data_IF_561745680236
#
_entry.id   IF_561745680236
#
_cell.length_a   1.000
_cell.length_b   1.000
_cell.length_c   1.000
_cell.angle_alpha   90.00
_cell.angle_beta   90.00
_cell.angle_gamma   90.00
#
_symmetry.space_group_name_H-M   'P 1'
#
loop_
_entity.id
_entity.type
_entity.pdbx_description
1 polymer ?
#
# COMPACT_ATOMS: atom_id res chain seq x y z
N UNK A 1 -11.40 -57.53 12.15
CA UNK A 1 -10.48 -57.07 11.84
C UNK A 1 -10.91 -55.73 11.16
N UNK A 2 -10.75 -54.44 11.64
CA UNK A 2 -11.06 -52.97 11.25
C UNK A 2 -10.08 -52.11 11.06
N UNK A 3 -10.08 -51.87 9.53
CA UNK A 3 -8.70 -50.90 9.24
C UNK A 3 -9.81 -49.54 9.83
N UNK A 4 -8.79 -48.76 9.98
CA UNK A 4 -8.58 -47.45 11.33
C UNK A 4 -9.23 -45.95 10.76
N UNK A 5 -10.72 -45.24 11.27
CA UNK A 5 -10.92 -44.00 10.42
C UNK A 5 -10.51 -42.78 10.53
N UNK A 6 -8.80 -43.01 10.99
CA UNK A 6 -8.48 -42.03 11.28
C UNK A 6 -7.35 -41.37 9.88
N UNK A 7 -7.37 -42.07 8.90
CA UNK A 7 -6.42 -41.95 7.62
C UNK A 7 -7.29 -40.27 6.86
N UNK A 8 -8.68 -40.74 6.45
CA UNK A 8 -9.74 -39.71 5.81
C UNK A 8 -9.46 -38.49 6.39
N UNK A 9 -9.13 -38.24 8.30
CA UNK A 9 -9.66 -37.11 8.94
C UNK A 9 -8.41 -35.89 8.81
N UNK A 10 -7.31 -36.65 7.91
CA UNK A 10 -6.13 -35.60 8.18
C UNK A 10 -5.89 -35.07 6.53
N UNK A 11 -6.73 -35.73 5.38
CA UNK A 11 -6.79 -35.12 4.21
C UNK A 11 -7.61 -34.10 4.03
N UNK A 12 -8.62 -34.51 4.60
CA UNK A 12 -9.64 -33.02 4.65
C UNK A 12 -9.14 -31.90 5.61
N UNK A 13 -8.55 -32.17 6.34
CA UNK A 13 -7.51 -31.05 7.19
C UNK A 13 -6.14 -30.51 6.80
N UNK A 14 -5.62 -31.01 5.94
CA UNK A 14 -4.62 -30.31 4.82
C UNK A 14 -5.74 -29.85 3.55
N UNK A 15 -6.77 -29.97 3.44
CA UNK A 15 -7.42 -28.94 2.38
C UNK A 15 -8.16 -27.95 2.44
N UNK A 16 -8.50 -27.84 3.94
CA UNK A 16 -9.50 -26.54 4.50
C UNK A 16 -8.15 -25.73 5.15
N UNK A 17 -6.81 -25.86 4.84
CA UNK A 17 -5.56 -25.04 5.26
C UNK A 17 -5.30 -24.11 4.40
N UNK A 18 -6.14 -24.44 2.80
CA UNK A 18 -5.70 -23.35 1.78
C UNK A 18 -6.60 -22.25 1.54
N UNK A 19 -7.57 -22.27 2.20
CA UNK A 19 -8.57 -21.49 2.27
C UNK A 19 -8.14 -19.84 2.55
N UNK A 20 -7.24 -19.62 1.90
CA UNK A 20 -6.72 -18.06 2.38
C UNK A 20 -8.25 -17.26 2.22
N UNK A 21 -8.62 -16.82 3.31
CA UNK A 21 -9.64 -15.66 3.21
C UNK A 21 -9.02 -14.79 1.86
N UNK A 22 -10.13 -14.31 1.36
CA UNK A 22 -9.60 -13.23 0.10
C UNK A 22 -9.30 -12.03 0.29
N UNK A 23 -9.00 -11.79 1.63
CA UNK A 23 -8.42 -10.46 2.32
C UNK A 23 -7.20 -10.65 3.66
N UNK A 24 -6.59 -11.56 3.84
CA UNK A 24 -5.39 -11.75 4.11
C UNK A 24 -4.58 -11.51 3.42
N UNK A 25 -3.82 -10.17 3.35
CA UNK A 25 -2.77 -9.62 3.06
C UNK A 25 -1.26 -10.88 2.99
N UNK A 26 -1.16 -11.00 2.27
CA UNK A 26 0.20 -11.83 1.62
C UNK A 26 1.22 -11.13 1.76
N UNK A 27 1.99 -11.63 3.06
CA UNK A 27 3.43 -10.68 3.45
C UNK A 27 4.53 -11.97 3.18
N UNK A 28 5.17 -12.02 1.87
CA UNK A 28 6.38 -12.38 1.81
C UNK A 28 7.82 -12.12 2.76
N UNK A 29 7.98 -12.79 3.93
CA UNK A 29 8.65 -12.55 5.00
C UNK A 29 10.07 -12.63 4.76
N UNK A 30 10.53 -11.66 3.89
CA UNK A 30 12.41 -12.36 3.83
C UNK A 30 13.38 -11.14 4.78
N UNK A 31 13.99 -11.46 5.81
CA UNK A 31 15.01 -10.42 6.33
C UNK A 31 14.67 -9.19 6.55
N UNK A 32 13.31 -9.20 7.38
CA UNK A 32 13.88 -7.38 8.02
C UNK A 32 13.78 -7.22 9.28
N UNK A 33 14.25 -6.00 9.54
CA UNK A 33 14.77 -5.69 10.76
C UNK A 33 13.51 -5.22 11.62
N UNK A 34 13.82 -4.86 13.04
CA UNK A 34 12.85 -4.78 13.84
C UNK A 34 11.68 -3.68 13.73
N UNK A 35 12.52 -2.72 12.65
CA UNK A 35 12.11 -1.35 12.80
C UNK A 35 10.69 -1.50 11.09
N UNK A 36 11.64 -2.19 10.10
CA UNK A 36 11.04 -2.72 9.30
C UNK A 36 9.69 -3.63 9.31
N UNK A 37 9.93 -4.27 10.35
CA UNK A 37 8.67 -4.94 11.08
C UNK A 37 7.61 -4.38 11.62
N UNK A 38 7.93 -3.11 12.09
CA UNK A 38 6.52 -2.63 12.66
C UNK A 38 6.10 -1.99 12.21
N UNK A 39 7.12 -0.83 11.19
CA UNK A 39 6.03 -0.44 9.82
C UNK A 39 5.27 -0.74 8.89
N UNK A 40 5.99 -2.43 8.85
CA UNK A 40 4.84 -3.41 7.34
C UNK A 40 3.76 -3.68 8.47
N UNK A 41 3.75 -4.23 9.82
CA UNK A 41 2.45 -4.35 10.64
C UNK A 41 1.21 -2.86 10.89
N UNK A 42 2.35 -1.86 11.10
CA UNK A 42 1.32 -0.61 10.84
C UNK A 42 0.46 0.09 9.58
N UNK A 43 1.36 -0.46 8.48
CA UNK A 43 1.26 -0.19 7.05
C UNK A 43 -0.49 -1.36 6.95
N UNK A 44 -0.27 -2.98 7.45
CA UNK A 44 -0.85 -3.97 7.40
C UNK A 44 -2.32 -3.02 8.17
N UNK A 45 -2.28 -2.21 9.54
CA UNK A 45 -3.33 -1.89 9.88
C UNK A 45 -3.90 -0.50 9.67
N UNK A 46 -3.13 0.07 8.72
CA UNK A 46 -3.43 1.64 7.78
C UNK A 46 -4.70 0.47 6.37
N UNK A 47 -4.00 0.00 5.94
CA UNK A 47 -4.66 -0.90 5.02
C UNK A 47 -6.02 -0.93 4.84
N UNK A 48 -6.51 -1.22 6.33
CA UNK A 48 -7.80 -2.07 6.49
C UNK A 48 -8.84 -0.84 6.60
N UNK A 49 -7.93 0.36 7.54
CA UNK A 49 -8.60 2.16 7.04
C UNK A 49 -8.35 2.48 5.50
N UNK A 50 -7.29 2.73 4.78
CA UNK A 50 -7.50 2.75 3.46
C UNK A 50 -8.26 2.12 2.75
N UNK A 51 -8.34 1.04 2.54
CA UNK A 51 -9.73 0.38 1.75
C UNK A 51 -10.80 0.97 2.52
N UNK A 52 -11.16 0.55 3.51
CA UNK A 52 -12.45 1.30 4.58
C UNK A 52 -12.82 2.71 3.30
N UNK A 53 -12.10 3.46 3.32
CA UNK A 53 -12.09 4.80 2.76
C UNK A 53 -11.61 4.85 1.31
N UNK A 54 -11.14 3.56 0.36
CA UNK A 54 -11.25 4.26 -0.71
C UNK A 54 -12.12 3.79 -1.66
N UNK A 55 -13.43 3.68 -1.76
CA UNK A 55 -14.31 3.85 -2.25
C UNK A 55 -14.51 5.71 -2.16
N UNK A 56 -14.20 6.30 -1.04
CA UNK A 56 -15.07 7.68 -0.98
C UNK A 56 -13.79 8.62 -1.26
N UNK A 57 -12.37 8.05 -1.93
CA UNK A 57 -11.60 9.40 -2.44
C UNK A 57 -12.07 9.26 -4.04
N UNK A 58 -11.51 10.73 -4.70
CA UNK A 58 -11.36 11.09 -5.34
C UNK A 58 -11.20 10.21 -6.51
N UNK A 59 -11.71 10.24 -7.74
CA UNK A 59 -11.53 8.95 -8.71
C UNK A 59 -10.31 9.33 -9.67
N UNK A 60 -10.09 10.59 -9.43
CA UNK A 60 -8.74 11.14 -9.78
C UNK A 60 -7.32 10.75 -9.15
N UNK A 61 -7.68 10.86 -7.77
CA UNK A 61 -6.60 10.15 -6.59
C UNK A 61 -6.25 8.72 -6.57
N UNK A 62 -7.13 7.51 -6.74
CA UNK A 62 -7.38 6.06 -6.80
C UNK A 62 -7.09 5.65 -8.39
N UNK A 63 -7.57 6.50 -9.26
CA UNK A 63 -7.99 5.32 -10.38
C UNK A 63 -7.20 5.51 -11.01
N UNK A 64 -5.79 6.35 -11.33
CA UNK A 64 -4.60 5.95 -12.00
C UNK A 64 -3.94 4.70 -11.50
N UNK A 65 -4.33 4.17 -10.13
CA UNK A 65 -3.35 3.48 -9.80
C UNK A 65 -4.36 2.18 -9.05
N UNK A 66 -5.59 2.11 -9.71
CA UNK A 66 -6.03 1.35 -9.45
C UNK A 66 -6.30 -0.51 -9.71
N UNK A 67 -5.35 -0.88 -10.62
CA UNK A 67 -4.52 -2.37 -11.04
C UNK A 67 -3.56 -2.07 -10.80
N UNK A 68 -2.47 -1.36 -10.19
CA UNK A 68 -1.05 -1.52 -10.44
C UNK A 68 -0.02 -1.60 -9.06
N UNK A 69 1.18 -1.54 -9.47
CA UNK A 69 1.97 -2.06 -8.36
C UNK A 69 2.77 -0.87 -8.08
N UNK A 70 2.94 0.21 -6.93
CA UNK A 70 3.47 1.08 -6.83
C UNK A 70 4.86 0.76 -5.59
N UNK A 71 5.57 1.60 -5.49
CA UNK A 71 6.64 1.53 -4.76
C UNK A 71 7.00 3.00 -3.82
N UNK A 72 6.64 2.68 -2.49
CA UNK A 72 6.55 3.72 -1.61
C UNK A 72 7.94 3.48 -0.50
N UNK A 73 9.14 4.85 -0.37
CA UNK A 73 10.19 4.98 -0.09
C UNK A 73 10.42 5.79 1.04
N UNK A 74 10.72 5.11 1.61
CA UNK A 74 10.19 5.75 3.59
C UNK A 74 11.73 6.79 3.98
N UNK A 75 12.34 7.18 4.12
CA UNK A 75 13.56 7.79 4.54
C UNK A 75 13.52 8.03 6.18
N UNK A 76 14.19 7.63 6.18
CA UNK A 76 14.60 7.76 7.87
C UNK A 76 16.09 8.04 8.41
N UNK A 77 16.33 8.41 9.41
CA UNK A 77 17.35 8.68 10.08
C UNK A 77 19.04 7.42 9.60
N UNK A 78 17.79 5.84 9.89
CA UNK A 78 18.34 4.86 9.94
C UNK A 78 18.56 4.10 9.01
N UNK A 79 18.02 4.45 7.50
CA UNK A 79 18.67 4.07 6.11
C UNK A 79 16.77 4.37 5.62
N UNK A 80 16.77 3.82 4.35
CA UNK A 80 15.59 3.72 3.18
C UNK A 80 15.39 2.48 3.27
N UNK A 81 13.51 2.33 3.45
CA UNK A 81 12.79 1.76 3.74
C UNK A 81 12.24 1.95 2.63
N UNK A 82 11.68 0.39 1.53
CA UNK A 82 11.36 0.18 0.40
C UNK A 82 9.89 -0.36 0.66
N UNK A 83 8.93 -0.28 0.21
CA UNK A 83 7.71 -1.28 0.26
C UNK A 83 7.12 -1.12 -0.77
N UNK A 84 6.60 -2.34 -1.57
CA UNK A 84 5.87 -2.25 -2.78
C UNK A 84 4.29 -2.56 -2.35
N UNK A 85 3.44 -1.79 -3.03
CA UNK A 85 2.21 -1.85 -2.74
C UNK A 85 1.64 -2.16 -3.89
N UNK A 86 0.83 -3.23 -3.88
CA UNK A 86 -0.29 -3.60 -5.47
C UNK A 86 -1.88 -3.36 -4.95
N UNK A 87 -2.26 -2.56 -6.25
CA UNK A 87 -3.54 -2.21 -5.86
C UNK A 87 -4.07 -2.98 -6.70
N UNK A 88 -5.50 -3.69 -6.34
CA UNK A 88 -6.80 -3.91 -7.00
C UNK A 88 -8.18 -3.78 -6.72
N UNK A 89 -8.76 -2.91 -7.95
CA UNK A 89 -10.35 -2.40 -8.02
C UNK A 89 -10.37 -0.76 -6.55
N UNK A 90 -8.49 -0.43 -6.80
CA UNK A 90 -8.52 0.87 -5.54
C UNK A 90 -7.80 0.67 -4.73
N UNK A 91 -8.31 -0.39 -3.89
CA UNK A 91 -7.75 -1.08 -2.86
C UNK A 91 -6.51 -1.69 -2.63
N UNK A 92 -5.93 -1.90 -1.85
CA UNK A 92 -4.37 -2.77 -1.35
C UNK A 92 -4.58 -3.84 -1.33
N UNK A 93 -4.28 -4.55 -1.97
CA UNK A 93 -4.24 -6.43 -1.76
C UNK A 93 -3.46 -6.95 -1.48
N UNK A 94 -1.81 -6.30 -1.61
CA UNK A 94 -0.43 -6.93 -0.98
C UNK A 94 0.63 -5.87 -0.80
N UNK A 95 1.04 -6.01 0.46
CA UNK A 95 2.22 -5.43 0.57
C UNK A 95 3.80 -6.68 0.06
N UNK A 96 4.94 -5.61 -0.51
CA UNK A 96 6.23 -6.84 -0.57
C UNK A 96 7.36 -5.52 0.23
N UNK A 97 7.74 -5.88 1.43
CA UNK A 97 8.60 -5.43 1.78
C UNK A 97 10.35 -5.37 0.85
N UNK A 98 9.83 -5.39 -0.25
CA UNK A 98 11.33 -5.55 -0.95
C UNK A 98 11.05 -4.31 -2.15
N UNK A 99 9.96 -4.11 -1.80
CA UNK A 99 9.49 -2.79 -2.85
C UNK A 99 9.16 -4.28 -4.56
N UNK A 100 8.09 -3.67 -5.00
CA UNK A 100 7.25 -4.47 -6.61
C UNK A 100 8.78 -3.95 -7.29
N UNK A 101 9.15 -4.94 -8.58
CA UNK A 101 10.16 -4.65 -9.43
C UNK A 101 10.11 -3.98 -10.44
N UNK A 102 8.76 -4.18 -10.81
CA UNK A 102 8.13 -3.17 -11.86
C UNK A 102 6.98 -2.03 -11.55
N UNK A 103 7.43 -0.94 -10.81
CA UNK A 103 6.61 -0.56 -10.37
C UNK A 103 6.07 0.70 -11.10
N UNK A 104 4.72 1.39 -11.07
CA UNK A 104 4.47 2.28 -12.50
C UNK A 104 5.32 3.44 -11.98
N UNK A 105 4.66 3.75 -9.95
CA UNK A 105 4.81 4.84 -9.77
C UNK A 105 5.99 4.59 -8.17
N UNK A 106 6.48 5.41 -8.18
CA UNK A 106 7.61 6.10 -7.00
C UNK A 106 7.30 6.89 -5.89
N UNK A 107 6.58 6.26 -4.74
CA UNK A 107 6.21 7.79 -4.00
C UNK A 107 7.48 7.77 -2.51
N UNK A 108 8.08 9.13 -2.77
CA UNK A 108 9.37 8.89 -1.65
C UNK A 108 8.93 10.27 -0.23
N UNK A 109 8.60 9.85 0.64
CA UNK A 109 8.04 10.20 2.14
C UNK A 109 9.36 10.02 3.31
N UNK A 110 8.99 11.11 3.92
CA UNK A 110 9.77 10.54 5.70
C UNK A 110 8.95 9.53 6.40
N UNK A 111 9.67 8.96 7.16
CA UNK A 111 9.01 8.33 8.03
C UNK A 111 7.77 9.23 9.19
N UNK A 112 8.16 10.35 9.17
CA UNK A 112 7.39 11.31 10.01
C UNK A 112 6.43 12.01 9.29
N UNK A 113 6.44 11.69 7.77
CA UNK A 113 5.53 12.03 7.02
C UNK A 113 4.04 10.97 6.89
N UNK A 114 5.05 10.19 6.81
CA UNK A 114 3.95 8.57 6.74
C UNK A 114 3.55 8.03 7.71
N UNK A 115 3.83 8.81 8.94
CA UNK A 115 3.11 8.22 10.21
C UNK A 115 2.18 9.24 10.63
N UNK A 116 2.13 10.72 10.14
CA UNK A 116 1.32 11.63 10.08
C UNK A 116 0.04 11.27 9.02
N UNK A 117 0.56 10.84 7.89
CA UNK A 117 -1.01 10.66 6.81
C UNK A 117 -1.51 9.60 7.18
N UNK A 118 -0.98 8.76 8.44
CA UNK A 118 -1.36 6.94 8.65
C UNK A 118 -2.44 7.65 9.79
N UNK A 119 -2.50 8.29 10.60
CA UNK A 119 -2.99 8.36 11.83
C UNK A 119 -3.71 9.96 11.69
N UNK A 120 -3.89 10.63 10.60
CA UNK A 120 -4.63 11.83 10.03
C UNK A 120 -6.27 11.24 10.06
N UNK A 121 -7.24 12.41 10.71
CA UNK A 121 -8.11 11.81 10.26
C UNK A 121 -8.82 12.60 8.28
N UNK A 122 -7.65 12.97 7.50
CA UNK A 122 -7.72 13.22 6.47
C UNK A 122 -6.62 13.51 5.79
N UNK A 123 -6.73 12.10 5.70
CA UNK A 123 -4.85 11.43 4.83
C UNK A 123 -4.61 12.33 3.82
N UNK A 124 -5.17 11.74 2.93
CA UNK A 124 -5.37 12.22 1.55
C UNK A 124 -5.17 14.38 1.35
N UNK A 125 -5.30 15.10 2.57
CA UNK A 125 -5.62 15.97 2.55
C UNK A 125 -3.67 16.66 3.27
N UNK A 126 -3.69 15.81 4.65
CA UNK A 126 -2.45 15.64 5.17
C UNK A 126 -1.00 14.87 3.92
N UNK A 127 -1.69 14.19 2.96
CA UNK A 127 -0.72 13.85 2.22
C UNK A 127 -0.32 14.84 0.82
N UNK A 128 -0.88 15.44 0.76
CA UNK A 128 -1.16 16.99 -0.33
C UNK A 128 -0.36 17.82 -0.10
N UNK A 129 -0.95 18.14 1.60
CA UNK A 129 0.23 19.13 2.62
C UNK A 129 1.63 18.79 2.07
N UNK A 130 2.16 17.91 2.41
CA UNK A 130 3.33 17.31 2.83
C UNK A 130 4.08 17.12 1.10
N UNK A 131 3.23 16.76 0.00
CA UNK A 131 3.61 16.96 -1.02
C UNK A 131 4.47 18.59 -1.46
N UNK A 132 3.11 19.57 -0.95
CA UNK A 132 3.25 20.72 -1.51
C UNK A 132 4.90 21.39 -0.47
N UNK A 133 5.14 20.62 0.35
CA UNK A 133 5.90 21.03 1.61
C UNK A 133 7.30 20.20 0.99
N UNK A 134 7.22 19.53 -0.12
CA UNK A 134 8.22 18.71 -0.31
C UNK A 134 9.08 17.68 0.25
N UNK A 135 7.98 17.40 1.26
CA UNK A 135 8.20 16.30 2.44
C UNK A 135 7.66 14.84 1.86
N UNK A 136 7.03 15.08 1.00
CA UNK A 136 6.81 13.63 -0.15
C UNK A 136 6.74 14.13 -1.36
N UNK A 137 7.57 13.06 -2.51
CA UNK A 137 7.21 12.80 -4.08
C UNK A 137 6.62 12.18 -4.71
N UNK A 138 6.05 11.79 -5.82
CA UNK A 138 5.87 10.91 -6.48
C UNK A 138 6.24 11.14 -7.69
N UNK A 139 6.61 9.86 -7.94
CA UNK A 139 7.39 9.81 -9.77
C UNK A 139 6.86 9.12 -10.41
N UNK A 140 6.76 8.83 -11.78
CA UNK A 140 6.62 8.01 -12.33
C UNK A 140 8.08 7.42 -13.30
N UNK A 141 8.00 5.75 -12.90
CA UNK A 141 8.86 4.84 -13.24
C UNK A 141 9.27 4.84 -15.30
N UNK A 142 7.94 5.06 -15.80
CA UNK A 142 7.86 5.20 -16.95
C UNK A 142 6.94 5.96 -17.24
N UNK A 143 6.80 6.60 -18.84
CA UNK A 143 5.61 7.52 -19.69
C UNK A 143 4.24 7.33 -18.97
N UNK A 144 3.60 6.24 -18.71
CA UNK A 144 2.35 5.94 -18.36
C UNK A 144 2.51 6.33 -16.98
N UNK A 145 3.61 5.93 -15.84
CA UNK A 145 3.72 6.35 -15.07
C UNK A 145 3.62 7.97 -14.38
N UNK A 146 4.47 8.37 -15.20
CA UNK A 146 4.82 10.17 -15.63
C UNK A 146 3.33 11.06 -15.28
N UNK A 147 2.11 10.31 -16.78
CA UNK A 147 1.50 10.68 -16.94
C UNK A 147 -0.11 10.83 -16.21
N UNK A 148 0.45 9.31 -15.12
CA UNK A 148 -0.59 9.33 -14.20
C UNK A 148 -0.35 10.04 -12.71
N UNK A 149 1.29 10.15 -12.73
CA UNK A 149 1.09 10.99 -11.43
C UNK A 149 1.09 12.71 -11.51
N UNK A 150 1.05 13.17 -13.55
CA UNK A 150 0.54 14.47 -13.26
C UNK A 150 -1.02 14.16 -13.26
N UNK A 151 -1.79 13.80 -13.56
CA UNK A 151 -3.66 13.62 -13.63
C UNK A 151 -3.58 13.93 -11.80
N UNK A 152 -2.84 12.72 -11.26
CA UNK A 152 -2.68 13.51 -9.51
C UNK A 152 -2.65 14.90 -9.05
N UNK A 153 -1.33 15.03 -9.56
CA UNK A 153 -0.98 16.63 -9.37
C UNK A 153 -2.25 17.76 -9.92
N UNK A 154 -2.53 17.33 -10.83
CA UNK A 154 -3.30 18.53 -11.75
C UNK A 154 -4.88 18.04 -10.54
N UNK A 155 -5.30 17.26 -9.81
CA UNK A 155 -6.52 17.22 -9.22
C UNK A 155 -5.94 17.58 -8.15
N UNK A 156 -5.09 17.38 -7.47
CA UNK A 156 -4.34 18.86 -6.17
C UNK A 156 -4.17 19.81 -6.40
N UNK A 157 -3.81 20.61 -7.73
CA UNK A 157 -3.74 21.86 -7.92
C UNK A 157 -5.55 22.02 -8.36
N UNK A 158 -6.26 21.52 -9.13
CA UNK A 158 -7.37 21.83 -8.55
C UNK A 158 -8.33 22.18 -7.77
N UNK A 159 -7.52 21.06 -6.68
CA UNK A 159 -8.52 21.24 -5.19
C UNK A 159 -8.13 22.75 -4.43
N UNK A 160 -6.77 22.95 -4.59
CA UNK A 160 -5.84 24.40 -4.32
C UNK A 160 -6.49 25.57 -4.61
N UNK A 161 -6.88 25.50 -6.35
CA UNK A 161 -7.93 26.94 -7.10
C UNK A 161 -9.56 26.73 -6.16
N UNK A 162 -9.81 25.36 -6.08
CA UNK A 162 -11.43 25.46 -5.71
C UNK A 162 -11.34 26.26 -4.00
N UNK A 163 -9.65 25.82 -3.21
CA UNK A 163 -10.02 25.85 -1.56
C UNK A 163 -10.45 24.53 -0.96
N UNK A 164 -10.53 23.56 -1.48
CA UNK A 164 -11.64 22.67 -0.93
C UNK A 164 -10.29 21.48 -0.05
#
# INVERSE_FOLDING_TARGET
MTPRPRVFFVLLLAALALTVPAGALVVENADLTPAEVKLLFAMREYTLTYNAYADRLPGWATGPFANEEINLYVTSPDGVLVIGITFHDRKIVQFDAKGCPDPIVTVTADAATVEEVMVSERPLDTFRAAMRHGTATIEGENLIGTLRTGLVRFGFGVMDLLRL
#
